data_IF_548009727483
#
_entry.id   IF_548009727483
#
_cell.length_a   1.000
_cell.length_b   1.000
_cell.length_c   1.000
_cell.angle_alpha   90.00
_cell.angle_beta   90.00
_cell.angle_gamma   90.00
#
_symmetry.space_group_name_H-M   'P 1'
#
loop_
_entity.id
_entity.type
_entity.pdbx_description
1 polymer ?
#
# COMPACT_ATOMS: atom_id res chain seq x y z
N UNK A 1 17.21 -16.25 -10.69
CA UNK A 1 16.00 -15.18 -10.56
C UNK A 1 15.78 -14.04 -11.24
N UNK A 2 14.49 -13.64 -12.03
CA UNK A 2 14.55 -12.81 -12.80
C UNK A 2 14.71 -11.37 -12.29
N UNK A 3 15.00 -10.23 -13.22
CA UNK A 3 15.29 -8.90 -12.34
C UNK A 3 14.03 -8.11 -12.21
N UNK A 4 13.71 -7.59 -11.11
CA UNK A 4 12.39 -6.85 -10.64
C UNK A 4 12.91 -5.75 -11.33
N UNK A 5 13.10 -5.19 -12.49
CA UNK A 5 13.00 -3.75 -13.25
C UNK A 5 12.16 -2.83 -12.69
N UNK A 6 10.73 -3.68 -12.44
CA UNK A 6 9.39 -2.11 -11.93
C UNK A 6 9.62 -1.99 -10.48
N UNK A 7 11.09 -2.60 -9.81
CA UNK A 7 11.17 -2.25 -7.98
C UNK A 7 12.09 -0.55 -8.43
N UNK A 8 12.93 -0.26 -8.97
CA UNK A 8 13.48 0.72 -9.33
C UNK A 8 12.80 1.86 -9.29
N UNK A 9 11.61 1.55 -10.55
CA UNK A 9 10.30 2.56 -10.86
C UNK A 9 9.86 2.54 -9.83
N UNK A 10 8.96 1.68 -9.06
CA UNK A 10 8.51 1.60 -7.68
C UNK A 10 8.87 2.82 -6.84
N UNK A 11 10.31 2.41 -6.43
CA UNK A 11 10.86 3.43 -5.46
C UNK A 11 11.36 4.85 -5.66
N UNK A 12 11.37 5.16 -7.06
CA UNK A 12 11.35 6.68 -7.27
C UNK A 12 10.02 6.89 -7.24
N UNK A 13 8.95 6.03 -7.55
CA UNK A 13 7.46 7.30 -7.77
C UNK A 13 7.03 7.60 -6.33
N UNK A 14 7.62 6.02 -5.03
CA UNK A 14 7.30 6.54 -3.76
C UNK A 14 7.76 7.45 -3.06
N UNK A 15 8.79 8.17 -3.38
CA UNK A 15 10.25 9.19 -3.39
C UNK A 15 9.48 10.59 -4.24
N UNK A 16 8.61 10.49 -5.12
CA UNK A 16 8.36 11.52 -5.91
C UNK A 16 6.60 11.77 -5.21
N UNK A 17 5.82 10.76 -5.09
CA UNK A 17 4.59 10.80 -4.81
C UNK A 17 4.10 10.00 -3.26
N UNK A 18 2.72 10.78 -2.47
CA UNK A 18 2.77 10.16 -1.19
C UNK A 18 1.63 8.79 -1.40
N UNK A 19 1.12 8.33 -2.64
CA UNK A 19 0.61 6.89 -2.71
C UNK A 19 1.05 7.17 -4.16
N UNK A 20 0.94 5.45 -4.51
CA UNK A 20 1.58 4.72 -5.57
C UNK A 20 0.72 3.74 -5.38
N UNK A 21 -0.03 3.39 -7.31
CA UNK A 21 -0.95 2.27 -7.50
C UNK A 21 -0.15 1.23 -8.40
N UNK A 22 -0.16 0.23 -7.90
CA UNK A 22 0.08 -1.09 -8.43
C UNK A 22 -1.23 -1.56 -9.22
N UNK A 23 -1.22 -1.80 -10.69
CA UNK A 23 -1.84 -2.13 -11.28
C UNK A 23 -1.22 -3.22 -12.09
N UNK A 24 -2.24 -4.31 -12.84
CA UNK A 24 -1.96 -5.22 -13.56
C UNK A 24 -2.77 -6.49 -13.62
N UNK A 25 -2.52 -7.73 -14.41
CA UNK A 25 -3.35 -8.76 -14.15
C UNK A 25 -3.37 -9.45 -13.17
N UNK A 26 -4.63 -10.57 -12.52
CA UNK A 26 -4.37 -11.74 -11.36
C UNK A 26 -2.29 -12.54 -11.72
N UNK A 27 -1.82 -12.89 -10.90
CA UNK A 27 -0.87 -13.36 -11.04
C UNK A 27 0.60 -12.51 -11.58
N UNK A 28 0.26 -11.23 -12.04
CA UNK A 28 1.66 -10.74 -11.99
C UNK A 28 2.43 -10.30 -11.33
N UNK A 29 2.17 -10.82 -9.90
CA UNK A 29 3.52 -10.60 -8.73
C UNK A 29 3.94 -9.17 -8.33
N UNK A 30 2.34 -8.10 -8.34
CA UNK A 30 2.21 -7.20 -7.67
C UNK A 30 2.71 -6.88 -6.37
N UNK A 31 2.10 -7.94 -5.31
CA UNK A 31 2.25 -8.16 -4.09
C UNK A 31 3.65 -8.50 -3.76
N UNK A 32 4.02 -9.02 -4.29
CA UNK A 32 5.64 -9.63 -4.41
C UNK A 32 6.28 -8.50 -4.47
N UNK A 33 6.62 -7.47 -5.78
CA UNK A 33 6.84 -6.55 -5.59
C UNK A 33 6.59 -5.32 -4.28
N UNK A 34 5.58 -4.52 -4.14
CA UNK A 34 5.27 -4.54 -3.05
C UNK A 34 6.38 -4.63 -1.57
N UNK A 35 6.10 -5.67 -1.75
CA UNK A 35 6.25 -6.27 -0.12
C UNK A 35 8.34 -6.57 -0.35
N UNK A 36 8.98 -6.58 -1.60
CA UNK A 36 10.33 -6.49 -2.16
C UNK A 36 10.51 -4.99 -1.39
N UNK A 37 9.76 -4.02 -1.84
CA UNK A 37 9.87 -2.47 -1.64
C UNK A 37 10.35 -2.17 -0.06
N UNK A 38 8.95 -3.28 0.55
CA UNK A 38 8.62 -3.06 2.13
C UNK A 38 10.26 -3.63 2.78
N UNK A 39 10.48 -4.59 2.55
CA UNK A 39 11.88 -5.17 3.25
C UNK A 39 12.87 -4.81 3.05
N UNK A 40 12.63 -3.78 1.82
CA UNK A 40 14.25 -2.76 1.85
C UNK A 40 14.14 -1.61 2.67
N UNK A 41 12.75 -1.09 3.14
CA UNK A 41 12.05 0.00 4.45
C UNK A 41 12.55 -0.26 5.62
N UNK A 42 12.57 -1.86 5.62
CA UNK A 42 12.39 -2.36 6.84
C UNK A 42 11.38 -2.21 8.14
N UNK A 43 10.41 -1.06 7.65
CA UNK A 43 9.66 -0.91 8.71
C UNK A 43 8.25 -0.40 7.61
N UNK A 44 7.40 -1.35 7.26
CA UNK A 44 6.34 -1.32 6.23
C UNK A 44 5.22 -2.22 7.13
N UNK A 45 3.86 -1.32 6.95
CA UNK A 45 2.58 -1.78 6.90
C UNK A 45 2.11 -3.18 6.32
N UNK A 46 1.54 -3.93 6.08
CA UNK A 46 1.01 -4.64 5.28
C UNK A 46 -0.37 -4.92 5.63
N UNK A 47 -1.02 -5.03 4.85
CA UNK A 47 -2.77 -4.81 5.28
C UNK A 47 -3.27 -5.86 4.18
N UNK A 48 -3.73 -7.32 3.97
CA UNK A 48 -4.98 -7.70 3.07
C UNK A 48 -5.79 -6.97 3.44
N UNK A 49 -6.85 -6.44 2.21
CA UNK A 49 -8.33 -6.21 2.15
C UNK A 49 -9.04 -7.52 2.22
N UNK A 50 -8.59 -8.81 1.77
CA UNK A 50 -9.84 -9.90 1.71
C UNK A 50 -10.17 -9.88 2.98
N UNK A 51 -9.18 -10.15 3.79
CA UNK A 51 -8.99 -10.84 5.10
C UNK A 51 -10.24 -10.01 6.29
N UNK A 52 -10.95 -10.09 6.82
CA UNK A 52 -12.02 -9.65 8.10
C UNK A 52 -10.94 -8.95 9.24
N UNK A 53 -9.78 -9.40 9.71
CA UNK A 53 -9.29 -9.18 10.74
C UNK A 53 -8.22 -7.61 10.03
N UNK A 54 -8.24 -7.82 9.07
CA UNK A 54 -7.64 -6.63 8.22
C UNK A 54 -8.32 -5.12 8.26
N UNK A 55 -9.54 -5.59 7.69
CA UNK A 55 -10.70 -4.93 7.36
C UNK A 55 -11.37 -4.36 8.77
N UNK A 56 -11.12 -5.07 9.57
CA UNK A 56 -11.45 -4.39 11.39
C UNK A 56 -10.58 -3.20 11.94
N UNK A 57 -9.20 -3.61 11.53
CA UNK A 57 -7.96 -2.37 11.24
C UNK A 57 -8.35 -1.22 11.23
N UNK A 58 -9.43 -0.52 10.20
CA UNK A 58 -9.96 -0.08 9.64
C UNK A 58 -11.32 0.60 9.64
N UNK A 59 -11.88 0.16 10.75
CA UNK A 59 -13.16 0.49 11.49
C UNK A 59 -13.32 2.02 11.56
N UNK A 60 -11.98 2.75 12.24
CA UNK A 60 -11.52 4.32 12.14
C UNK A 60 -10.40 4.15 10.98
N UNK A 61 -11.02 4.33 9.37
CA UNK A 61 -9.68 4.56 8.70
C UNK A 61 -9.03 5.58 8.90
N UNK A 62 -9.10 6.62 9.05
CA UNK A 62 -8.58 8.39 9.29
C UNK A 62 -7.61 8.48 10.43
N UNK A 63 -8.05 7.90 11.71
CA UNK A 63 -6.85 7.40 12.89
C UNK A 63 -5.92 6.54 12.45
N UNK A 64 -6.31 5.43 12.06
CA UNK A 64 -4.98 4.34 11.52
C UNK A 64 -4.62 4.67 10.96
N UNK A 65 -4.72 5.09 9.30
CA UNK A 65 -3.81 6.14 8.54
C UNK A 65 -3.14 7.06 9.28
N UNK A 66 -3.42 8.03 9.79
CA UNK A 66 -2.48 8.74 10.25
C UNK A 66 -1.73 8.14 11.60
N UNK A 67 -1.96 6.82 12.37
CA UNK A 67 -1.23 6.70 12.76
C UNK A 67 -0.06 5.90 12.60
N UNK A 68 -0.26 5.33 11.14
CA UNK A 68 1.10 5.28 10.07
C UNK A 68 1.69 6.04 9.40
N UNK A 69 1.89 7.42 9.76
CA UNK A 69 2.22 8.36 9.21
C UNK A 69 3.97 8.14 9.35
N UNK A 70 4.71 8.52 8.04
CA UNK A 70 6.07 8.25 8.30
C UNK A 70 6.50 7.07 7.89
N UNK A 71 5.16 5.78 7.49
CA UNK A 71 6.35 4.65 6.95
C UNK A 71 5.53 4.05 5.54
N UNK A 72 5.43 3.56 5.09
CA UNK A 72 5.06 2.49 4.02
C UNK A 72 3.80 2.13 4.57
N UNK A 73 2.83 2.31 3.93
CA UNK A 73 1.49 1.48 3.86
C UNK A 73 1.22 0.82 3.09
N UNK A 74 1.58 -0.61 2.75
CA UNK A 74 0.75 -1.10 1.58
C UNK A 74 -0.61 -1.99 2.06
N UNK A 75 -1.70 -1.87 0.89
CA UNK A 75 -2.99 -1.82 0.95
C UNK A 75 -3.48 -2.59 -0.13
N UNK A 76 -3.49 -4.33 0.32
CA UNK A 76 -3.36 -5.33 -0.61
C UNK A 76 -5.21 -5.40 -1.41
N UNK A 77 -5.15 -5.39 -2.20
CA UNK A 77 -6.78 -5.69 -2.75
C UNK A 77 -7.76 -4.75 -2.31
N UNK A 78 -7.31 -3.35 -2.38
CA UNK A 78 -8.08 -2.44 -2.11
C UNK A 78 -9.32 -2.06 -2.43
N UNK A 79 -9.27 -2.63 -3.91
CA UNK A 79 -11.52 -2.56 -4.07
C UNK A 79 -11.77 -3.54 -3.23
N UNK A 80 -11.92 -3.82 -2.21
CA UNK A 80 -12.61 -4.89 -1.41
C UNK A 80 -13.17 -3.42 -0.02
N UNK A 81 -12.37 -2.05 -0.47
CA UNK A 81 -13.19 -1.33 0.44
C UNK A 81 -12.96 0.17 0.10
N UNK A 82 -13.85 0.09 -1.18
CA UNK A 82 -13.82 1.33 -1.91
C UNK A 82 -13.93 2.69 -1.43
N UNK A 83 -14.54 3.07 -0.32
CA UNK A 83 -14.91 3.89 0.79
C UNK A 83 -13.59 4.43 1.11
N UNK A 84 -12.78 3.81 1.63
CA UNK A 84 -11.42 4.24 2.32
C UNK A 84 -10.77 4.74 0.88
N UNK A 85 -10.98 5.17 0.01
CA UNK A 85 -10.03 6.52 -1.05
C UNK A 85 -10.58 7.43 -0.69
N UNK A 86 -11.96 8.08 -0.23
CA UNK A 86 -12.18 9.31 0.21
C UNK A 86 -11.41 9.66 1.45
N UNK A 87 -11.48 9.00 2.07
CA UNK A 87 -10.06 8.58 3.06
C UNK A 87 -8.74 9.07 2.88
N UNK A 88 -8.36 7.82 2.83
CA UNK A 88 -6.92 8.42 1.64
C UNK A 88 -6.61 9.61 0.96
N UNK A 89 -7.69 10.32 0.29
CA UNK A 89 -7.46 11.43 -0.30
C UNK A 89 -6.98 12.81 0.63
N UNK A 90 -8.11 12.50 1.98
CA UNK A 90 -8.24 13.49 2.86
C UNK A 90 -6.55 13.69 3.70
N UNK A 91 -6.21 11.91 4.28
CA UNK A 91 -5.16 11.88 4.88
C UNK A 91 -3.35 12.67 3.63
N UNK A 92 -3.78 11.95 2.43
CA UNK A 92 -2.43 12.06 1.43
C UNK A 92 -2.43 13.64 1.51
N UNK A 93 -3.47 14.42 0.89
CA UNK A 93 -3.18 15.93 0.89
C UNK A 93 -3.35 16.78 1.98
N UNK A 94 -2.86 16.33 3.13
CA UNK A 94 -2.79 16.86 4.73
C UNK A 94 -1.23 16.54 4.88
#
# INVERSE_FOLDING_TARGET
>A
MLPRFALSILSRLLAEFPAVVLLGPRQAGKTTLALAEAARRGDALYLDLELPSAQRQLDDPEAFLLAQRGRLAILDEVQRVPELFAVLRGVIDQ
#
